data_IF_909732423214
#
_entry.id   IF_909732423214
#
_cell.length_a   1.000
_cell.length_b   1.000
_cell.length_c   1.000
_cell.angle_alpha   90.00
_cell.angle_beta   90.00
_cell.angle_gamma   90.00
#
_symmetry.space_group_name_H-M   'P 1'
#
loop_
_entity.id
_entity.type
_entity.pdbx_description
1 polymer ?
#
# COMPACT_ATOMS: atom_id res chain seq x y z
N UNK A 1 45.03 -62.33 41.23
CA UNK A 1 44.93 -62.01 40.22
C UNK A 1 43.46 -61.01 40.78
N UNK A 2 43.96 -59.74 40.16
CA UNK A 2 43.56 -58.08 40.54
C UNK A 2 43.24 -58.02 38.98
N UNK A 3 41.41 -57.70 38.96
CA UNK A 3 40.67 -57.62 38.47
C UNK A 3 40.51 -55.96 37.80
N UNK A 4 42.07 -55.17 37.14
CA UNK A 4 41.67 -53.77 36.83
C UNK A 4 40.33 -53.26 36.07
N UNK A 5 39.31 -52.68 36.49
CA UNK A 5 38.50 -52.24 36.09
C UNK A 5 38.58 -50.67 34.80
N UNK A 6 38.71 -50.40 34.10
CA UNK A 6 39.01 -49.44 32.87
C UNK A 6 37.61 -48.50 32.88
N UNK A 7 37.52 -47.49 33.66
CA UNK A 7 36.24 -46.72 33.30
C UNK A 7 36.37 -45.73 31.98
N UNK A 8 36.26 -46.13 30.82
CA UNK A 8 36.13 -45.40 30.10
C UNK A 8 34.89 -44.46 29.75
N UNK A 9 35.41 -43.23 30.20
CA UNK A 9 34.23 -41.71 30.64
C UNK A 9 34.06 -41.30 28.55
N UNK A 10 32.88 -41.60 28.96
CA UNK A 10 32.83 -40.56 27.35
C UNK A 10 32.41 -39.61 27.98
N UNK A 11 33.11 -38.46 27.20
CA UNK A 11 32.87 -37.29 26.84
C UNK A 11 31.45 -36.59 26.37
N UNK A 12 30.17 -36.85 26.35
CA UNK A 12 29.47 -35.95 25.45
C UNK A 12 29.58 -34.27 25.40
N UNK A 13 30.27 -34.34 24.45
CA UNK A 13 30.18 -32.62 24.06
C UNK A 13 28.95 -31.90 23.58
N UNK A 14 28.09 -31.66 24.38
CA UNK A 14 27.26 -30.54 23.95
C UNK A 14 27.66 -29.84 23.20
N UNK A 15 27.60 -29.73 22.17
CA UNK A 15 27.66 -28.39 21.28
C UNK A 15 26.40 -28.05 21.22
N UNK A 16 26.12 -26.63 21.39
CA UNK A 16 24.96 -25.76 22.14
C UNK A 16 24.87 -25.01 20.79
N UNK A 17 24.20 -25.42 19.28
CA UNK A 17 23.93 -25.12 18.11
C UNK A 17 23.03 -23.99 18.66
N UNK A 18 23.58 -22.93 18.67
CA UNK A 18 22.54 -21.63 18.61
C UNK A 18 21.78 -21.74 17.99
N UNK A 19 20.24 -21.80 17.84
CA UNK A 19 19.48 -21.58 17.40
C UNK A 19 19.33 -19.96 16.82
N UNK A 20 20.42 -19.40 15.90
CA UNK A 20 19.69 -18.46 15.66
C UNK A 20 17.96 -18.62 14.65
N UNK A 21 16.96 -18.07 15.89
CA UNK A 21 15.85 -17.98 15.25
C UNK A 21 16.08 -17.01 13.72
N UNK A 22 15.53 -17.67 12.58
CA UNK A 22 15.17 -16.85 11.97
C UNK A 22 14.10 -15.96 12.11
N UNK A 23 14.48 -14.56 12.42
CA UNK A 23 13.78 -13.85 12.69
C UNK A 23 12.88 -13.39 11.17
N UNK A 24 11.80 -14.49 11.02
CA UNK A 24 10.55 -14.44 10.12
C UNK A 24 10.36 -12.62 10.13
N UNK A 25 9.97 -12.07 9.21
CA UNK A 25 9.92 -11.03 8.39
C UNK A 25 8.31 -10.46 9.02
N UNK A 26 7.62 -11.20 10.01
CA UNK A 26 6.38 -10.77 10.57
C UNK A 26 6.34 -10.51 12.33
N UNK A 27 7.35 -9.75 12.48
CA UNK A 27 7.20 -8.49 13.38
C UNK A 27 6.59 -7.05 13.36
N UNK A 28 5.29 -6.85 14.71
CA UNK A 28 4.28 -5.64 14.28
C UNK A 28 5.67 -4.43 13.67
N UNK A 29 5.38 -4.15 12.96
CA UNK A 29 5.50 -2.52 12.26
C UNK A 29 5.13 -1.43 12.90
N UNK A 30 4.15 -1.43 13.56
CA UNK A 30 3.51 -0.33 13.99
C UNK A 30 4.16 -0.23 15.48
N UNK A 31 4.49 -1.20 16.37
CA UNK A 31 5.45 -0.74 17.17
C UNK A 31 6.58 -0.38 17.09
N UNK A 32 7.44 -1.21 15.72
CA UNK A 32 8.53 -0.39 15.60
C UNK A 32 8.86 0.58 15.37
N UNK A 33 7.47 1.30 14.54
CA UNK A 33 7.29 2.46 14.32
C UNK A 33 7.30 3.72 14.93
N UNK A 34 6.48 3.35 15.94
CA UNK A 34 5.52 3.96 17.13
C UNK A 34 7.17 4.46 18.02
N UNK A 35 7.85 3.34 18.55
CA UNK A 35 9.06 3.64 19.33
C UNK A 35 10.02 3.69 18.28
N UNK A 36 10.69 3.34 17.17
CA UNK A 36 11.69 3.50 16.56
C UNK A 36 11.93 5.44 16.41
N UNK A 37 10.47 5.69 15.80
CA UNK A 37 11.06 7.55 15.63
C UNK A 37 10.18 8.24 16.91
N UNK A 38 11.05 7.93 17.97
CA UNK A 38 10.65 8.86 19.00
C UNK A 38 11.36 10.14 18.92
N UNK A 39 10.76 11.40 18.58
CA UNK A 39 11.37 12.72 17.86
C UNK A 39 11.99 12.71 16.34
N UNK A 40 11.84 11.71 15.66
CA UNK A 40 11.76 11.89 14.45
C UNK A 40 10.50 11.71 13.75
N UNK A 41 10.23 12.95 12.59
CA UNK A 41 9.33 12.58 12.00
C UNK A 41 9.20 11.76 10.86
N UNK A 42 8.45 10.83 10.71
CA UNK A 42 8.69 10.30 9.34
C UNK A 42 8.40 11.24 8.18
N UNK A 43 9.38 11.56 7.25
CA UNK A 43 9.03 12.47 6.39
C UNK A 43 8.67 11.95 5.06
N UNK A 44 7.35 11.96 5.01
CA UNK A 44 6.47 11.94 3.96
C UNK A 44 6.99 11.99 2.43
N UNK A 45 7.32 13.35 2.21
CA UNK A 45 8.35 13.80 1.40
C UNK A 45 9.56 13.14 0.49
N UNK A 46 10.02 12.87 1.64
CA UNK A 46 11.30 12.41 1.26
C UNK A 46 11.30 10.46 0.76
N UNK A 47 10.49 9.66 1.87
CA UNK A 47 10.10 8.31 1.05
C UNK A 47 9.39 8.33 -0.44
N UNK A 48 8.56 9.13 -0.24
CA UNK A 48 7.43 9.27 -1.49
C UNK A 48 7.60 10.24 -2.70
N UNK A 49 8.83 10.06 -3.25
CA UNK A 49 8.93 11.05 -4.34
C UNK A 49 9.47 10.66 -5.75
N UNK A 50 8.31 9.44 -5.77
CA UNK A 50 8.41 8.48 -7.27
C UNK A 50 8.16 9.57 -8.11
N UNK A 51 9.13 9.84 -9.09
CA UNK A 51 8.91 10.80 -10.11
C UNK A 51 6.99 10.33 -11.10
N UNK A 52 7.05 11.50 -11.91
CA UNK A 52 5.80 11.16 -12.77
C UNK A 52 6.45 9.97 -14.17
N UNK A 53 7.75 10.83 -14.68
CA UNK A 53 7.96 9.72 -15.67
C UNK A 53 8.17 7.88 -15.37
N UNK A 54 8.75 8.10 -14.19
CA UNK A 54 8.98 7.03 -13.17
C UNK A 54 7.30 6.06 -13.48
N UNK A 55 6.24 6.57 -12.80
CA UNK A 55 4.99 6.07 -12.68
C UNK A 55 4.41 6.00 -14.16
N UNK A 56 4.42 6.96 -15.24
CA UNK A 56 4.01 6.81 -16.91
C UNK A 56 4.75 5.28 -16.98
N UNK A 57 6.15 5.67 -17.12
CA UNK A 57 6.78 4.43 -17.59
C UNK A 57 5.76 3.22 -17.20
N UNK A 58 5.52 2.83 -15.87
CA UNK A 58 5.03 2.02 -15.00
C UNK A 58 3.77 1.28 -15.48
N UNK A 59 2.97 2.57 -15.05
CA UNK A 59 1.77 2.63 -16.03
C UNK A 59 1.46 1.83 -17.29
N UNK A 60 2.30 2.75 -18.40
CA UNK A 60 2.35 1.98 -19.68
C UNK A 60 2.77 0.57 -20.13
N UNK A 61 3.94 0.09 -19.10
CA UNK A 61 3.76 -1.06 -19.26
C UNK A 61 3.11 -2.55 -18.87
N UNK A 62 2.43 -2.12 -17.58
CA UNK A 62 1.69 -3.41 -17.26
C UNK A 62 -0.39 -2.63 -17.36
N UNK A 63 -0.42 -1.45 -17.49
CA UNK A 63 -1.98 -1.02 -17.84
C UNK A 63 -2.32 -1.52 -19.26
N UNK A 64 -3.86 -0.80 -19.10
CA UNK A 64 -4.21 -0.81 -21.01
C UNK A 64 -3.52 -0.07 -21.86
N UNK A 65 -3.08 -0.87 -22.89
CA UNK A 65 -2.82 -0.33 -24.16
C UNK A 65 -3.00 0.79 -24.43
N UNK A 66 -4.08 1.03 -24.51
CA UNK A 66 -4.74 2.12 -25.33
C UNK A 66 -6.06 2.74 -23.76
N UNK A 67 -5.61 4.13 -23.44
CA UNK A 67 -6.24 4.83 -22.54
C UNK A 67 -7.97 5.12 -22.82
N UNK A 68 -9.33 4.59 -22.22
CA UNK A 68 -10.09 5.07 -22.57
C UNK A 68 -10.65 6.13 -23.18
N UNK A 69 -11.22 6.60 -24.14
CA UNK A 69 -11.17 8.38 -24.22
C UNK A 69 -12.72 8.80 -23.16
N UNK A 70 -13.60 8.08 -23.14
CA UNK A 70 -14.40 8.14 -22.55
C UNK A 70 -15.05 6.87 -21.79
N UNK A 71 -16.55 7.57 -20.72
CA UNK A 71 -17.03 6.19 -19.88
C UNK A 71 -17.78 5.11 -20.60
N UNK A 72 -17.70 5.32 -22.22
CA UNK A 72 -18.62 4.31 -22.80
C UNK A 72 -17.79 3.23 -23.41
N UNK A 73 -16.49 3.87 -23.73
CA UNK A 73 -15.30 3.36 -24.10
C UNK A 73 -14.61 2.18 -23.40
N UNK A 74 -14.54 3.10 -21.94
CA UNK A 74 -14.32 2.17 -20.77
C UNK A 74 -14.99 1.00 -20.36
N UNK A 75 -16.45 1.43 -20.11
CA UNK A 75 -17.47 0.07 -20.23
C UNK A 75 -17.31 -1.21 -21.12
N UNK A 76 -16.93 -0.91 -22.40
CA UNK A 76 -16.58 -2.15 -23.32
C UNK A 76 -15.04 -2.59 -23.33
N UNK A 77 -14.27 -2.16 -22.14
CA UNK A 77 -13.14 -2.83 -21.78
C UNK A 77 -12.72 -3.37 -20.82
N UNK A 78 -14.08 -3.66 -19.80
CA UNK A 78 -14.49 -4.61 -18.40
C UNK A 78 -14.10 -5.53 -18.68
N UNK A 79 -13.86 -6.44 -19.15
CA UNK A 79 -12.97 -8.04 -19.49
C UNK A 79 -11.75 -7.86 -19.56
N UNK A 80 -11.11 -6.31 -19.44
CA UNK A 80 -9.53 -6.65 -18.88
C UNK A 80 -9.28 -5.76 -17.52
N UNK A 81 -10.46 -5.33 -16.85
CA UNK A 81 -10.65 -4.40 -15.83
C UNK A 81 -11.30 -4.75 -14.61
N UNK A 82 -10.75 -4.65 -13.42
CA UNK A 82 -11.52 -5.59 -12.23
C UNK A 82 -12.38 -4.45 -11.41
N UNK A 83 -13.55 -4.61 -11.40
CA UNK A 83 -14.53 -3.69 -10.51
C UNK A 83 -14.05 -3.64 -9.12
N UNK A 84 -13.35 -2.36 -8.47
CA UNK A 84 -13.12 -2.38 -6.99
C UNK A 84 -14.16 -1.95 -6.08
N UNK A 85 -14.34 -2.45 -4.97
CA UNK A 85 -15.51 -1.97 -3.95
C UNK A 85 -15.15 -1.83 -2.89
N UNK A 86 -16.14 -1.12 -1.88
CA UNK A 86 -16.18 -0.80 -0.49
C UNK A 86 -16.09 -2.64 -0.12
N UNK A 87 -15.26 -2.53 0.62
CA UNK A 87 -14.67 -4.02 1.55
C UNK A 87 -14.43 -3.67 3.12
N UNK A 88 -14.04 -5.12 3.50
CA UNK A 88 -13.39 -4.55 5.40
C UNK A 88 -12.15 -4.07 4.99
N UNK A 89 -11.65 -3.64 4.30
CA UNK A 89 -9.85 -2.81 4.55
C UNK A 89 -10.18 -1.48 4.02
N UNK A 90 -11.03 -1.32 3.01
CA UNK A 90 -11.03 0.04 2.34
C UNK A 90 -12.11 0.64 2.01
N UNK A 91 -12.31 1.64 1.57
CA UNK A 91 -13.84 2.43 1.35
C UNK A 91 -13.63 3.04 -0.13
N UNK A 92 -13.82 2.29 -1.15
CA UNK A 92 -14.03 3.43 -2.39
C UNK A 92 -14.88 4.20 -2.25
N UNK A 93 -14.28 5.52 -2.53
CA UNK A 93 -15.16 7.25 -2.56
C UNK A 93 -16.22 7.75 -3.25
N UNK A 94 -17.28 8.40 -3.36
CA UNK A 94 -17.94 9.00 -4.47
C UNK A 94 -16.94 9.48 -5.29
N UNK A 95 -16.56 8.59 -6.28
CA UNK A 95 -15.99 9.16 -7.63
C UNK A 95 -16.64 10.07 -8.71
N UNK A 96 -15.76 11.51 -8.57
CA UNK A 96 -16.57 12.22 -9.45
C UNK A 96 -15.81 12.05 -10.81
N UNK A 97 -14.54 12.52 -10.94
CA UNK A 97 -13.86 12.34 -12.36
C UNK A 97 -12.94 10.57 -11.80
N UNK A 98 -13.57 9.85 -11.74
CA UNK A 98 -12.95 8.45 -12.40
C UNK A 98 -13.68 7.36 -11.90
N UNK A 99 -13.47 6.49 -12.59
CA UNK A 99 -14.32 4.91 -12.24
C UNK A 99 -13.76 3.90 -11.37
N UNK A 100 -14.46 2.87 -10.83
CA UNK A 100 -14.19 1.94 -10.03
C UNK A 100 -13.52 0.78 -10.79
N UNK A 101 -12.45 1.04 -11.38
CA UNK A 101 -11.64 0.13 -11.87
C UNK A 101 -10.57 0.24 -12.34
N UNK A 102 -9.71 -0.91 -11.45
CA UNK A 102 -8.55 -1.44 -12.40
C UNK A 102 -8.28 -2.07 -12.87
N UNK A 103 -6.81 -2.05 -13.77
CA UNK A 103 -6.62 -3.74 -14.18
C UNK A 103 -6.38 -4.69 -13.19
N UNK A 104 -6.68 -6.04 -13.55
CA UNK A 104 -6.46 -7.20 -12.10
C UNK A 104 -5.20 -6.88 -11.19
N UNK A 105 -3.75 -6.74 -11.90
CA UNK A 105 -3.08 -6.89 -11.22
C UNK A 105 -2.63 -4.95 -10.37
N UNK A 106 -3.14 -3.79 -10.60
CA UNK A 106 -3.67 -3.00 -9.80
C UNK A 106 -5.02 -3.45 -8.32
N UNK A 107 -5.76 -3.76 -9.01
CA UNK A 107 -6.89 -4.44 -7.87
C UNK A 107 -6.13 -5.43 -6.96
N UNK A 108 -5.32 -6.21 -7.17
CA UNK A 108 -4.78 -7.27 -6.30
C UNK A 108 -3.87 -6.76 -5.65
N UNK A 109 -2.93 -5.24 -6.12
CA UNK A 109 -2.28 -4.82 -5.11
C UNK A 109 -2.96 -4.06 -4.32
N UNK A 110 -3.78 -3.48 -4.60
CA UNK A 110 -4.44 -2.34 -3.84
C UNK A 110 -4.92 -3.58 -2.49
N UNK A 111 -5.53 -4.49 -2.67
CA UNK A 111 -6.27 -5.51 -1.82
C UNK A 111 -5.05 -5.93 -0.60
N UNK A 112 -4.00 -5.71 -1.11
CA UNK A 112 -3.00 -6.58 -0.46
C UNK A 112 -2.19 -5.42 0.18
N UNK A 113 -3.01 -4.14 -0.22
CA UNK A 113 -1.97 -2.43 0.83
C UNK A 113 -3.12 -3.10 1.48
N UNK A 114 -4.29 -3.33 1.56
CA UNK A 114 -5.38 -2.87 2.73
C UNK A 114 -5.68 -4.20 3.55
N UNK A 115 -4.97 -5.22 3.10
CA UNK A 115 -5.22 -6.48 3.94
C UNK A 115 -3.87 -6.16 4.86
N UNK A 116 -2.47 -5.80 4.18
CA UNK A 116 -1.34 -5.74 5.53
C UNK A 116 -2.13 -4.63 6.65
N UNK A 117 -2.40 -3.52 4.97
CA UNK A 117 -2.72 -2.56 6.57
C UNK A 117 -3.70 -2.77 8.00
N UNK A 118 -4.70 -3.27 7.78
CA UNK A 118 -5.36 -4.27 8.47
C UNK A 118 -4.93 -4.77 9.60
N UNK A 119 -4.11 -6.05 9.01
CA UNK A 119 -3.25 -7.31 9.72
C UNK A 119 -2.21 -5.84 10.36
N UNK A 120 -1.49 -5.22 10.20
CA UNK A 120 -0.64 -4.19 11.04
C UNK A 120 -1.65 -3.88 12.61
N UNK A 121 -2.46 -2.88 12.09
CA UNK A 121 -3.67 -2.88 13.19
C UNK A 121 -3.81 -3.94 14.27
N UNK A 122 -4.81 -4.71 13.98
CA UNK A 122 -4.89 -6.08 14.41
C UNK A 122 -4.07 -6.62 15.43
N UNK A 123 -2.67 -7.41 14.71
CA UNK A 123 -1.50 -7.55 16.08
C UNK A 123 -0.85 -7.03 16.83
N UNK A 124 -1.25 -5.81 16.36
CA UNK A 124 -0.87 -3.92 17.54
C UNK A 124 -2.05 -4.17 18.56
N UNK A 125 -2.83 -5.08 18.70
CA UNK A 125 -4.01 -4.67 19.23
C UNK A 125 -5.06 -2.86 19.11
N UNK A 126 -4.85 -2.48 17.79
CA UNK A 126 -5.15 -0.84 17.73
C UNK A 126 -6.49 -1.19 17.15
N UNK A 127 -7.20 -0.10 16.79
CA UNK A 127 -8.77 -0.30 16.42
C UNK A 127 -8.67 -0.14 14.94
N UNK A 128 -9.82 -1.02 14.41
CA UNK A 128 -9.75 -1.45 12.67
C UNK A 128 -10.35 0.34 12.37
N UNK A 129 -9.37 0.18 11.34
CA UNK A 129 -9.90 1.56 10.54
C UNK A 129 -9.63 0.48 9.02
N UNK A 130 -10.63 2.01 8.04
CA UNK A 130 -10.05 1.51 6.89
C UNK A 130 -9.98 3.00 6.40
N UNK A 131 -9.10 2.68 5.19
CA UNK A 131 -8.66 4.05 4.43
C UNK A 131 -9.65 4.45 3.20
N UNK A 132 -9.85 5.29 2.91
CA UNK A 132 -10.71 5.80 1.60
C UNK A 132 -9.60 5.82 0.32
N UNK A 133 -10.14 5.19 -1.05
CA UNK A 133 -9.58 5.54 -2.30
C UNK A 133 -10.40 6.40 -2.84
N UNK A 134 -9.75 7.62 -3.29
CA UNK A 134 -10.06 8.54 -3.80
C UNK A 134 -10.11 8.92 -5.72
N UNK A 135 -9.53 8.10 -5.81
CA UNK A 135 -9.46 7.96 -7.36
C UNK A 135 -9.18 6.97 -8.27
N UNK A 136 -9.25 6.26 -9.47
CA UNK A 136 -8.91 5.26 -9.94
C UNK A 136 -8.91 5.55 -11.40
N UNK A 137 -9.49 4.36 -11.98
CA UNK A 137 -9.17 4.82 -13.33
C UNK A 137 -9.66 5.87 -13.83
N UNK A 138 -9.47 6.55 -14.91
CA UNK A 138 -9.81 8.05 -15.39
C UNK A 138 -10.01 7.83 -17.05
N UNK A 139 -10.83 8.17 -17.49
CA UNK A 139 -10.95 8.63 -18.97
C UNK A 139 -10.22 9.73 -19.27
N UNK A 140 -10.06 9.76 -20.91
CA UNK A 140 -9.57 10.99 -21.22
C UNK A 140 -10.05 12.53 -21.22
N UNK A 141 -11.24 12.18 -21.32
CA UNK A 141 -12.29 13.34 -21.10
C UNK A 141 -12.12 13.65 -19.88
N UNK A 142 -12.43 12.53 -18.65
CA UNK A 142 -12.34 12.99 -17.09
C UNK A 142 -10.99 13.87 -16.47
N UNK A 143 -9.59 13.68 -17.41
CA UNK A 143 -8.61 14.42 -17.09
C UNK A 143 -8.73 15.77 -17.78
N UNK A 144 -9.24 15.57 -19.03
CA UNK A 144 -9.51 17.32 -19.79
C UNK A 144 -10.66 17.78 -18.83
N UNK A 145 -11.17 17.54 -18.11
CA UNK A 145 -12.47 17.88 -17.33
C UNK A 145 -11.40 18.78 -16.19
N UNK A 146 -10.68 17.89 -15.80
CA UNK A 146 -10.20 18.14 -14.41
C UNK A 146 -9.18 19.22 -14.66
N UNK A 147 -8.71 19.50 -16.10
CA UNK A 147 -7.64 20.18 -16.58
C UNK A 147 -8.01 21.59 -16.54
N UNK A 148 -9.12 21.99 -17.45
CA UNK A 148 -10.39 23.06 -17.48
C UNK A 148 -10.82 23.29 -16.21
N UNK A 149 -11.07 22.55 -14.63
CA UNK A 149 -11.37 23.21 -13.68
C UNK A 149 -9.94 23.70 -12.73
N UNK A 150 -8.82 23.87 -13.41
CA UNK A 150 -8.15 24.31 -12.67
C UNK A 150 -7.10 23.48 -12.10
N UNK A 151 -6.97 21.80 -11.83
CA UNK A 151 -6.44 21.08 -11.21
C UNK A 151 -5.53 20.91 -11.53
N UNK A 152 -4.06 21.74 -11.30
CA UNK A 152 -2.60 21.44 -11.60
C UNK A 152 -1.65 20.13 -11.62
N UNK A 153 -2.26 19.15 -11.10
CA UNK A 153 -1.81 18.09 -11.14
C UNK A 153 -2.37 17.15 -12.00
N UNK A 154 -3.36 17.76 -12.84
CA UNK A 154 -4.08 16.83 -13.93
C UNK A 154 -3.37 16.96 -15.10
N UNK A 155 -2.64 15.90 -15.94
CA UNK A 155 -1.74 15.94 -16.81
C UNK A 155 -2.29 15.49 -17.92
N UNK A 156 -1.65 15.42 -19.12
CA UNK A 156 -2.37 15.20 -20.60
C UNK A 156 -2.19 13.54 -20.42
N UNK A 157 -0.68 13.08 -19.55
CA UNK A 157 -0.48 11.77 -19.39
C UNK A 157 -0.85 11.09 -18.38
N UNK A 158 -2.01 11.21 -17.63
CA UNK A 158 -2.29 10.98 -16.40
C UNK A 158 -2.14 9.30 -16.50
N UNK A 159 -1.43 9.10 -15.78
CA UNK A 159 -1.36 7.26 -15.13
C UNK A 159 -2.63 6.94 -14.62
N UNK A 160 -3.38 7.40 -14.39
CA UNK A 160 -5.15 6.81 -13.78
C UNK A 160 -5.51 6.02 -15.25
N UNK A 161 -5.19 6.59 -16.51
CA UNK A 161 -6.00 6.45 -17.52
C UNK A 161 -5.41 4.87 -18.19
N UNK A 162 -4.20 4.59 -17.25
CA UNK A 162 -3.71 2.83 -17.81
C UNK A 162 -4.37 1.84 -16.61
N UNK A 163 -5.47 2.57 -15.91
CA UNK A 163 -6.14 1.33 -15.18
C UNK A 163 -4.94 0.68 -14.02
N UNK A 164 -3.83 1.95 -13.86
CA UNK A 164 -2.73 0.87 -12.85
C UNK A 164 -2.70 2.04 -11.70
N UNK A 165 -3.22 2.93 -11.28
CA UNK A 165 -2.92 4.05 -10.54
C UNK A 165 -4.39 4.75 -9.92
N UNK A 166 -3.89 4.75 -8.68
CA UNK A 166 -5.13 4.86 -7.76
C UNK A 166 -4.51 5.75 -6.13
N UNK A 167 -5.88 6.64 -5.78
CA UNK A 167 -4.93 7.97 -4.61
C UNK A 167 -5.81 7.33 -3.82
N UNK A 168 -5.29 7.21 -2.50
CA UNK A 168 -5.28 6.73 -0.98
C UNK A 168 -5.72 8.20 -0.20
N UNK A 169 -6.68 8.42 0.58
CA UNK A 169 -6.72 9.62 1.50
C UNK A 169 -5.63 9.24 2.55
N UNK A 170 -4.97 10.21 3.36
CA UNK A 170 -4.51 10.11 4.01
C UNK A 170 -4.50 11.41 5.22
N UNK A 171 -5.48 12.05 5.29
CA UNK A 171 -6.27 12.51 5.96
C UNK A 171 -7.57 12.38 6.85
N UNK A 172 -8.20 11.35 6.68
CA UNK A 172 -9.43 10.39 6.88
C UNK A 172 -9.55 8.97 7.35
N UNK A 173 -9.71 8.49 8.19
CA UNK A 173 -10.17 7.08 8.06
C UNK A 173 -11.33 6.78 8.87
N UNK A 174 -12.04 5.79 8.26
CA UNK A 174 -13.44 5.09 8.71
C UNK A 174 -12.67 4.16 10.04
N UNK A 175 -13.36 4.40 10.97
CA UNK A 175 -13.26 3.21 12.20
C UNK A 175 -14.14 2.44 12.03
N UNK A 176 -13.96 0.81 12.10
CA UNK A 176 -14.56 -0.22 12.09
C UNK A 176 -15.35 -0.98 13.35
N UNK A 177 -14.03 -0.70 14.29
CA UNK A 177 -14.32 -1.33 15.77
C UNK A 177 -14.76 -0.51 16.43
N UNK A 178 -16.16 -1.01 17.10
CA UNK A 178 -17.22 -0.28 17.98
C UNK A 178 -16.24 0.27 19.48
N UNK A 179 -15.19 0.08 19.55
CA UNK A 179 -14.54 0.62 20.97
C UNK A 179 -14.47 2.11 21.02
N UNK A 180 -14.02 2.38 22.61
CA UNK A 180 -14.22 3.92 22.86
C UNK A 180 -12.40 4.28 22.60
N UNK A 181 -11.43 3.83 22.24
CA UNK A 181 -10.11 3.69 21.57
C UNK A 181 -10.57 4.20 20.19
N UNK A 182 -9.49 5.22 20.61
CA UNK A 182 -9.33 6.43 18.81
C UNK A 182 -7.56 6.37 19.14
N UNK A 183 -7.55 6.52 17.69
CA UNK A 183 -6.00 6.54 17.20
C UNK A 183 -5.94 8.30 16.52
N UNK A 184 -5.08 8.80 16.81
CA UNK A 184 -4.72 9.72 16.12
C UNK A 184 -4.39 9.59 14.39
N UNK A 185 -5.28 10.67 13.86
CA UNK A 185 -4.89 10.58 12.25
C UNK A 185 -3.89 10.52 11.64
N UNK A 186 -2.44 10.90 12.03
CA UNK A 186 -1.42 11.08 12.05
C UNK A 186 -0.93 9.52 12.62
N UNK A 187 -1.20 8.68 12.91
CA UNK A 187 -0.48 7.61 13.63
C UNK A 187 -0.55 6.70 12.76
N UNK A 188 -2.45 6.30 12.17
CA UNK A 188 -2.78 5.75 11.25
C UNK A 188 -2.17 5.95 10.10
N UNK A 189 -2.05 7.47 9.29
CA UNK A 189 -1.57 7.78 8.50
C UNK A 189 0.21 7.32 8.73
N UNK A 190 0.80 6.97 9.65
CA UNK A 190 2.05 6.46 9.72
C UNK A 190 2.20 4.78 9.83
N UNK A 191 0.88 4.19 9.85
CA UNK A 191 0.69 3.11 9.90
C UNK A 191 1.05 3.01 8.33
N UNK A 192 -0.29 3.65 7.73
CA UNK A 192 -0.69 3.37 6.08
C UNK A 192 0.74 3.85 5.17
N UNK A 193 1.18 4.60 5.57
CA UNK A 193 3.18 4.74 4.98
C UNK A 193 3.69 3.97 5.16
N UNK A 194 3.82 2.97 6.23
CA UNK A 194 4.92 2.59 6.26
C UNK A 194 4.64 0.69 5.38
N UNK A 195 2.90 0.82 5.43
CA UNK A 195 2.49 -0.34 4.31
C UNK A 195 3.01 -0.05 3.16
N UNK A 196 2.80 1.16 2.36
CA UNK A 196 3.16 1.83 1.34
C UNK A 196 4.58 1.60 0.78
N UNK A 197 5.43 1.70 2.35
CA UNK A 197 7.51 2.02 1.94
C UNK A 197 7.70 0.40 1.89
N UNK A 198 6.88 -0.50 2.49
CA UNK A 198 7.01 -2.38 2.42
C UNK A 198 7.26 -2.80 0.85
N UNK A 199 5.39 -1.98 0.30
CA UNK A 199 5.47 -2.51 -1.04
C UNK A 199 6.38 -1.27 -1.91
N UNK A 200 6.33 -0.47 -1.85
CA UNK A 200 7.48 0.34 -2.58
C UNK A 200 9.06 -0.35 -2.93
N UNK A 201 9.25 -0.83 -1.52
CA UNK A 201 10.47 -1.09 -0.81
C UNK A 201 10.74 -2.96 -1.61
N UNK A 202 9.58 -3.65 -1.92
CA UNK A 202 9.48 -4.94 -2.58
C UNK A 202 9.64 -4.70 -4.09
N UNK A 203 9.28 -3.36 -4.78
CA UNK A 203 9.48 -3.17 -5.71
C UNK A 203 8.04 -3.52 -6.54
N UNK A 204 6.89 -3.10 -5.97
CA UNK A 204 5.87 -3.58 -6.32
C UNK A 204 4.85 -2.27 -6.80
N UNK A 205 5.46 -0.99 -5.83
CA UNK A 205 4.61 0.22 -6.36
C UNK A 205 5.40 1.65 -6.80
N UNK A 206 5.38 2.54 -7.34
CA UNK A 206 5.76 3.77 -7.47
C UNK A 206 5.17 4.72 -6.66
N UNK A 207 5.28 5.19 -5.65
CA UNK A 207 4.45 6.20 -4.31
C UNK A 207 5.00 7.72 -4.57
N UNK A 208 3.72 8.61 -4.92
CA UNK A 208 4.00 10.15 -4.67
C UNK A 208 2.97 10.48 -3.50
N UNK A 209 3.82 11.25 -2.56
CA UNK A 209 3.11 11.89 -1.07
C UNK A 209 2.64 13.39 -1.94
N UNK A 210 1.30 13.47 -2.64
CA UNK A 210 0.56 14.76 -3.05
C UNK A 210 0.12 15.70 -2.01
N UNK A 211 0.70 16.25 -1.00
CA UNK A 211 0.39 17.26 0.09
C UNK A 211 -0.28 18.04 -0.76
N UNK A 212 -0.74 18.89 -1.45
CA UNK A 212 -2.12 19.23 -1.90
C UNK A 212 -3.55 18.83 -2.38
N UNK A 213 -3.40 17.64 -2.42
CA UNK A 213 -4.33 16.85 -2.88
C UNK A 213 -4.51 16.08 -1.37
N UNK A 214 -4.43 16.07 -0.41
CA UNK A 214 -3.97 15.46 0.64
C UNK A 214 -4.46 13.21 0.13
N UNK A 215 -2.99 13.30 -0.34
CA UNK A 215 -3.44 12.13 -1.03
C UNK A 215 -2.13 11.34 -1.17
N UNK A 216 -1.73 10.29 -1.02
CA UNK A 216 -0.74 9.18 -1.66
C UNK A 216 -0.86 8.60 -3.12
N UNK A 217 -0.32 8.89 -4.14
CA UNK A 217 -0.61 8.83 -5.35
C UNK A 217 0.15 7.84 -5.67
N UNK A 218 -0.33 6.71 -6.06
CA UNK A 218 0.19 5.01 -6.16
C UNK A 218 0.26 4.43 -7.71
N UNK A 219 1.13 4.18 -8.19
CA UNK A 219 1.03 3.57 -9.64
C UNK A 219 1.87 1.74 -9.14
N UNK A 220 1.27 1.02 -9.79
CA UNK A 220 1.12 -0.42 -9.82
C UNK A 220 2.71 -0.78 -11.00
N UNK A 221 3.14 -1.22 -10.58
CA UNK A 221 4.87 -1.77 -11.07
C UNK A 221 5.04 -2.82 -12.04
N UNK A 222 4.19 -3.88 -11.23
CA UNK A 222 4.26 -5.57 -11.49
C UNK A 222 3.25 -6.54 -11.02
#
# INVERSE_FOLDING_TARGET
>A
SRLVLLLVGLIFSFSACGNRSQRTSNQPIAEDILVSYPGRTFSYKDKFRDTQAKQEQAAKAIGLSTPPQNRQQAAKMRSQLTLIKTNENYIVDSLTHSIPYLVPTAAAELESIGKEFADILQRNNLPHYRFYVTSVLRTKDDVKYLQKSGNVNATTNSCHCYGTTFDLAYYRYDKVTRTREYMHQDNIKLVLGQVLLNHQRAGKIYVKYEWRQACFHITVRQ
#
